data_IF_358420316439
#
_entry.id   IF_358420316439
#
_cell.length_a   1.000
_cell.length_b   1.000
_cell.length_c   1.000
_cell.angle_alpha   90.00
_cell.angle_beta   90.00
_cell.angle_gamma   90.00
#
_symmetry.space_group_name_H-M   'P 1'
#
loop_
_entity.id
_entity.type
_entity.pdbx_description
1 polymer ?
#
# COMPACT_ATOMS: atom_id res chain seq x y z
N UNK A 1 -32.11 20.22 9.74
CA UNK A 1 -31.54 19.15 9.35
C UNK A 1 -31.28 18.67 10.75
N UNK A 2 -32.09 17.34 10.87
CA UNK A 2 -31.25 16.53 11.93
C UNK A 2 -30.07 15.95 11.85
N UNK A 3 -28.96 16.28 13.40
CA UNK A 3 -27.68 15.56 13.27
C UNK A 3 -27.39 14.21 12.66
N UNK A 4 -28.56 13.41 13.33
CA UNK A 4 -28.60 12.10 12.47
C UNK A 4 -28.58 11.98 11.04
N UNK A 5 -29.48 12.99 10.42
CA UNK A 5 -29.43 12.49 8.96
C UNK A 5 -27.95 13.24 8.25
N UNK A 6 -27.59 13.88 8.68
CA UNK A 6 -26.41 14.98 8.33
C UNK A 6 -25.10 13.52 8.34
N UNK A 7 -25.14 12.52 9.39
CA UNK A 7 -24.44 11.17 9.40
C UNK A 7 -24.28 10.54 8.60
N UNK A 8 -25.76 10.19 7.83
CA UNK A 8 -26.40 9.17 6.76
C UNK A 8 -25.85 9.86 5.63
N UNK A 9 -25.92 10.72 5.35
CA UNK A 9 -25.79 11.86 4.13
C UNK A 9 -24.17 12.09 4.27
N UNK A 10 -23.56 11.86 4.84
CA UNK A 10 -22.26 12.38 5.20
C UNK A 10 -21.43 10.74 4.60
N UNK A 11 -22.18 9.55 5.10
CA UNK A 11 -21.92 8.55 4.51
C UNK A 11 -21.92 7.42 3.38
N UNK A 12 -23.22 7.98 2.91
CA UNK A 12 -23.87 7.96 1.66
C UNK A 12 -22.92 8.58 0.34
N UNK A 13 -22.86 9.90 0.51
CA UNK A 13 -21.66 10.40 0.11
C UNK A 13 -20.44 10.22 0.12
N UNK A 14 -19.98 9.20 1.11
CA UNK A 14 -18.46 8.64 0.98
C UNK A 14 -18.49 7.47 0.26
N UNK A 15 -19.93 7.09 -0.19
CA UNK A 15 -20.56 5.60 -0.34
C UNK A 15 -19.85 4.32 -0.06
N UNK A 16 -19.92 4.93 1.29
CA UNK A 16 -19.39 4.04 2.81
C UNK A 16 -20.97 3.35 2.99
N UNK A 17 -20.76 1.56 3.49
CA UNK A 17 -21.96 0.78 4.12
C UNK A 17 -21.78 1.73 5.37
N UNK A 18 -22.66 1.34 6.73
CA UNK A 18 -22.38 1.50 8.38
C UNK A 18 -21.17 1.30 8.45
N UNK A 19 -20.65 -0.04 8.54
CA UNK A 19 -20.09 -0.91 8.54
C UNK A 19 -18.19 -0.89 8.65
N UNK A 20 -18.01 0.17 7.51
CA UNK A 20 -16.88 0.63 6.33
C UNK A 20 -16.82 2.10 7.32
N UNK A 21 -18.15 2.65 7.66
CA UNK A 21 -18.04 4.18 8.19
C UNK A 21 -17.75 4.31 9.68
N UNK A 22 -17.61 3.07 10.38
CA UNK A 22 -17.72 2.68 11.93
C UNK A 22 -15.86 2.20 11.77
N UNK A 23 -15.78 1.17 11.06
CA UNK A 23 -14.01 0.87 10.98
C UNK A 23 -13.56 2.07 10.29
N UNK A 24 -13.99 3.21 9.08
CA UNK A 24 -13.34 4.27 9.16
C UNK A 24 -12.64 5.18 10.29
N UNK A 25 -14.28 5.55 10.90
CA UNK A 25 -13.91 6.61 11.88
C UNK A 25 -13.62 5.83 13.43
N UNK A 26 -13.26 5.08 13.43
CA UNK A 26 -13.24 3.84 14.76
C UNK A 26 -14.84 4.61 15.68
N UNK A 27 -15.47 4.03 14.97
CA UNK A 27 -16.95 4.53 16.01
C UNK A 27 -17.66 3.00 16.23
N UNK A 28 -18.07 3.04 17.25
CA UNK A 28 -18.77 1.58 17.26
C UNK A 28 -19.97 1.62 16.41
N UNK A 29 -20.08 0.63 15.88
CA UNK A 29 -21.43 -0.06 15.16
C UNK A 29 -22.86 0.68 15.34
N UNK A 30 -23.39 0.31 16.56
CA UNK A 30 -24.13 0.61 17.61
C UNK A 30 -24.59 2.46 17.40
N UNK A 31 -23.59 3.17 17.64
CA UNK A 31 -23.02 4.31 17.95
C UNK A 31 -23.89 5.11 16.86
N UNK A 32 -23.23 4.94 15.80
CA UNK A 32 -23.42 5.24 14.47
C UNK A 32 -25.01 5.05 14.21
N UNK A 33 -25.29 4.00 14.18
CA UNK A 33 -27.13 3.36 14.25
C UNK A 33 -28.04 4.18 15.06
N UNK A 34 -27.56 4.34 15.99
CA UNK A 34 -27.97 5.31 17.47
C UNK A 34 -28.28 7.13 17.05
N UNK A 35 -27.44 7.45 16.53
CA UNK A 35 -27.13 8.85 15.35
C UNK A 35 -28.30 8.59 14.53
N UNK A 36 -28.34 7.64 13.47
CA UNK A 36 -28.91 8.26 12.29
C UNK A 36 -30.85 7.72 12.40
N UNK A 37 -30.64 6.61 13.55
CA UNK A 37 -31.90 7.03 14.01
C UNK A 37 -32.58 7.86 14.99
N UNK A 38 -31.76 8.68 15.02
CA UNK A 38 -32.08 9.61 16.26
C UNK A 38 -32.32 9.31 17.74
N UNK A 39 -31.92 8.31 18.25
CA UNK A 39 -32.02 7.74 19.13
C UNK A 39 -30.80 8.19 20.29
N UNK A 40 -30.27 9.43 19.56
CA UNK A 40 -29.31 9.46 20.21
C UNK A 40 -28.58 10.93 19.56
N UNK A 41 -28.62 12.00 20.32
CA UNK A 41 -27.90 13.10 19.77
C UNK A 41 -26.35 13.02 19.81
N UNK A 42 -26.03 13.56 18.38
CA UNK A 42 -24.64 13.56 18.16
C UNK A 42 -23.71 15.06 18.69
N UNK A 43 -22.90 15.03 19.50
CA UNK A 43 -22.15 16.42 19.68
C UNK A 43 -21.71 17.26 18.78
N UNK A 44 -22.17 18.45 18.51
CA UNK A 44 -21.73 19.47 17.25
C UNK A 44 -20.15 19.70 16.75
N UNK A 45 -19.03 19.62 18.12
CA UNK A 45 -18.10 19.33 17.90
C UNK A 45 -17.51 18.18 17.18
N UNK A 46 -18.44 16.75 17.29
CA UNK A 46 -17.98 15.33 16.46
C UNK A 46 -18.62 15.22 14.93
N UNK A 47 -19.62 15.83 14.83
CA UNK A 47 -19.95 16.47 13.52
C UNK A 47 -19.15 16.84 12.59
N UNK A 48 -18.41 18.19 13.02
CA UNK A 48 -17.72 19.18 12.45
C UNK A 48 -16.65 18.26 12.34
N UNK A 49 -16.23 17.34 13.16
CA UNK A 49 -14.87 16.42 13.23
C UNK A 49 -14.97 15.53 11.88
N UNK A 50 -16.53 14.58 12.50
CA UNK A 50 -16.13 14.05 11.04
C UNK A 50 -16.37 14.25 9.56
N UNK A 51 -17.15 15.41 9.03
CA UNK A 51 -17.60 15.90 8.19
C UNK A 51 -15.58 16.93 7.45
N UNK A 52 -15.24 17.37 8.76
CA UNK A 52 -13.31 17.79 8.56
C UNK A 52 -12.68 16.63 8.01
N UNK A 53 -13.31 15.50 8.64
CA UNK A 53 -12.33 14.19 8.29
C UNK A 53 -12.79 13.57 6.77
N UNK A 54 -13.76 13.26 6.60
CA UNK A 54 -14.15 13.40 5.31
C UNK A 54 -13.82 13.94 4.24
N UNK A 55 -14.11 15.41 4.87
CA UNK A 55 -13.20 16.48 3.71
C UNK A 55 -12.34 16.84 3.40
N UNK A 56 -11.04 16.45 4.56
CA UNK A 56 -9.85 16.11 4.59
C UNK A 56 -9.70 14.92 3.69
N UNK A 57 -9.89 13.89 3.90
CA UNK A 57 -10.33 12.41 2.78
C UNK A 57 -10.66 12.89 1.40
N UNK A 58 -11.77 13.76 1.42
CA UNK A 58 -11.59 14.08 -0.22
C UNK A 58 -10.66 15.11 -0.77
N UNK A 59 -10.20 16.14 0.16
CA UNK A 59 -9.59 17.25 -0.13
C UNK A 59 -8.06 16.32 -0.57
N UNK A 60 -7.73 15.03 0.16
CA UNK A 60 -6.90 14.78 -0.42
C UNK A 60 -7.16 13.75 -1.92
N UNK A 61 -8.19 13.71 -1.83
CA UNK A 61 -8.39 12.66 -3.38
C UNK A 61 -8.85 14.60 -4.15
N UNK A 62 -8.67 15.67 -4.17
CA UNK A 62 -9.00 16.48 -5.05
C UNK A 62 -8.43 17.58 -5.15
N UNK A 63 -7.11 17.94 -4.17
CA UNK A 63 -5.74 19.12 -4.07
C UNK A 63 -5.09 18.87 -2.89
N UNK A 64 -3.80 17.78 -3.99
CA UNK A 64 -2.49 17.87 -3.00
C UNK A 64 -1.43 17.23 -2.88
N UNK A 65 -0.28 16.97 -3.71
CA UNK A 65 0.36 18.42 -3.23
C UNK A 65 0.42 18.55 -1.86
N UNK A 66 0.52 18.15 -0.67
CA UNK A 66 0.54 18.49 0.90
C UNK A 66 0.49 18.02 1.67
N UNK A 67 0.63 16.58 1.57
CA UNK A 67 1.77 15.66 2.00
C UNK A 67 3.22 15.78 1.12
N UNK A 68 4.23 15.68 1.77
CA UNK A 68 5.31 16.13 1.19
C UNK A 68 5.12 14.41 0.15
N UNK A 69 5.30 14.83 -1.21
CA UNK A 69 5.36 14.41 -2.18
C UNK A 69 6.10 13.45 -2.12
N UNK A 70 5.35 11.70 -2.11
CA UNK A 70 5.95 10.81 -2.12
C UNK A 70 6.92 10.92 -3.06
N UNK A 71 8.21 10.77 -3.20
CA UNK A 71 9.42 11.22 -3.74
C UNK A 71 9.47 10.10 -5.03
N UNK A 72 8.25 9.36 -5.13
CA UNK A 72 8.26 8.19 -6.36
C UNK A 72 7.70 8.33 -7.69
N UNK A 73 8.41 7.73 -8.38
CA UNK A 73 7.81 8.24 -10.28
C UNK A 73 8.07 6.39 -10.65
N UNK A 74 7.48 6.53 -11.81
CA UNK A 74 7.23 5.34 -12.61
C UNK A 74 8.20 5.65 -13.77
N UNK A 75 9.68 5.29 -14.44
CA UNK A 75 10.46 5.39 -15.92
C UNK A 75 10.42 3.92 -16.52
N UNK A 76 10.13 4.50 -17.61
CA UNK A 76 9.74 3.39 -18.38
C UNK A 76 11.44 3.51 -19.53
N UNK A 77 12.20 1.98 -19.47
CA UNK A 77 13.39 1.96 -20.55
C UNK A 77 12.53 2.00 -21.93
N UNK A 78 13.60 2.07 -22.66
CA UNK A 78 13.42 1.69 -24.46
C UNK A 78 13.16 0.86 -24.61
N UNK A 79 13.19 -0.59 -23.55
CA UNK A 79 12.36 -1.80 -24.05
C UNK A 79 10.90 -1.93 -23.26
N UNK A 80 10.54 -0.62 -23.08
CA UNK A 80 9.14 -0.68 -22.62
C UNK A 80 9.06 -0.91 -20.91
N UNK A 81 10.12 -1.33 -20.11
CA UNK A 81 10.22 -1.88 -18.71
C UNK A 81 10.37 -1.02 -17.85
N UNK A 82 8.92 -0.70 -17.10
CA UNK A 82 8.58 0.04 -15.85
C UNK A 82 9.73 -0.18 -14.88
N UNK A 83 10.01 1.03 -14.79
CA UNK A 83 10.74 0.95 -12.91
C UNK A 83 10.31 1.65 -12.05
N UNK A 84 9.96 1.31 -10.68
CA UNK A 84 9.22 2.44 -9.71
C UNK A 84 10.67 2.77 -8.57
N UNK A 85 11.13 4.32 -9.33
CA UNK A 85 11.87 4.96 -8.61
C UNK A 85 11.83 5.58 -6.92
N UNK A 86 12.40 4.98 -6.14
CA UNK A 86 12.12 5.56 -4.53
C UNK A 86 13.16 6.44 -4.40
N UNK A 87 13.20 7.85 -4.65
CA UNK A 87 14.01 8.94 -4.30
C UNK A 87 14.44 9.32 -2.55
N UNK A 88 13.63 8.77 -1.74
CA UNK A 88 14.01 8.87 -0.39
C UNK A 88 14.06 7.21 0.49
N UNK A 89 14.88 7.61 1.19
CA UNK A 89 14.77 6.30 2.26
C UNK A 89 14.20 6.16 3.26
N UNK A 90 13.13 6.25 3.59
CA UNK A 90 12.16 6.31 4.97
C UNK A 90 13.10 5.53 6.07
N UNK A 91 13.13 4.25 5.34
CA UNK A 91 14.00 3.08 6.71
C UNK A 91 14.97 3.21 6.95
N UNK A 92 15.59 4.10 7.09
CA UNK A 92 17.10 4.06 7.04
C UNK A 92 18.39 3.30 8.60
N UNK A 93 17.80 2.19 9.18
CA UNK A 93 18.28 1.52 9.80
C UNK A 93 19.75 1.29 9.74
N UNK A 94 20.45 1.81 10.64
CA UNK A 94 22.19 1.84 10.73
C UNK A 94 22.48 0.25 10.76
N UNK A 95 21.69 -0.41 11.93
CA UNK A 95 22.19 -1.74 11.98
C UNK A 95 21.46 -2.80 11.67
N UNK A 96 19.69 -2.27 11.80
CA UNK A 96 18.67 -3.02 10.97
C UNK A 96 17.70 -2.46 10.97
N UNK A 97 16.30 -2.65 10.20
CA UNK A 97 15.49 -2.39 9.64
C UNK A 97 14.35 -2.35 10.83
N UNK A 98 13.40 -1.31 11.27
CA UNK A 98 12.26 -1.52 12.44
C UNK A 98 11.45 -1.65 11.59
N UNK A 99 10.54 -3.20 11.70
CA UNK A 99 10.05 -3.75 10.89
C UNK A 99 8.62 -3.02 11.79
N UNK A 100 8.38 -2.76 12.71
CA UNK A 100 7.03 -2.30 13.33
C UNK A 100 6.98 -0.80 13.02
N UNK A 101 7.53 -0.04 12.20
CA UNK A 101 7.82 1.47 11.79
C UNK A 101 7.34 1.29 10.28
N UNK A 102 7.66 -0.09 9.81
CA UNK A 102 7.11 -0.26 7.84
C UNK A 102 5.63 -0.98 8.44
N UNK A 103 5.18 -1.72 8.92
CA UNK A 103 3.94 -1.93 9.28
C UNK A 103 3.00 -1.11 9.78
N UNK A 104 3.37 -0.10 10.54
CA UNK A 104 2.33 1.18 10.99
C UNK A 104 2.54 2.34 9.68
N UNK A 105 3.45 2.21 8.45
CA UNK A 105 3.55 2.72 7.18
C UNK A 105 2.72 2.30 6.41
N UNK A 106 2.60 0.92 6.07
CA UNK A 106 1.77 0.36 5.55
C UNK A 106 0.47 0.44 5.74
N UNK A 107 -0.30 0.43 7.07
CA UNK A 107 -1.62 0.72 7.88
C UNK A 107 -2.43 1.78 6.75
N UNK A 108 -1.45 2.84 6.57
CA UNK A 108 -2.00 3.75 5.67
C UNK A 108 -3.40 3.27 4.10
N UNK A 109 -2.57 2.19 3.55
CA UNK A 109 -3.08 1.51 2.42
C UNK A 109 -4.23 0.83 2.79
N UNK A 110 -4.28 0.48 4.01
CA UNK A 110 -5.37 -0.91 4.25
C UNK A 110 -6.88 -0.19 3.70
N UNK A 111 -7.78 -0.88 3.13
CA UNK A 111 -8.85 -0.75 2.42
C UNK A 111 -8.70 0.14 1.46
N UNK A 112 -7.50 0.44 0.28
CA UNK A 112 -7.06 0.93 -1.21
C UNK A 112 -7.19 -0.31 -1.55
N UNK A 113 -7.72 0.04 -3.02
CA UNK A 113 -6.97 -1.17 -3.79
C UNK A 113 -6.55 -0.16 -5.30
N UNK A 114 -5.98 -1.24 -6.31
CA UNK A 114 -5.19 -0.62 -7.21
C UNK A 114 -5.43 -1.65 -8.28
N UNK A 115 -5.29 -0.87 -9.56
CA UNK A 115 -5.24 -1.60 -10.99
C UNK A 115 -3.95 -2.09 -11.97
N UNK A 116 -3.77 -3.21 -12.29
CA UNK A 116 -2.67 -3.61 -12.63
C UNK A 116 -2.66 -3.08 -14.06
N UNK A 117 -1.40 -2.47 -14.90
CA UNK A 117 -1.78 -1.83 -15.94
C UNK A 117 -1.97 -2.95 -17.26
N UNK A 118 -1.40 -3.83 -17.15
CA UNK A 118 -0.89 -4.96 -18.44
C UNK A 118 -2.20 -6.09 -18.52
N UNK A 119 -2.84 -6.30 -16.77
CA UNK A 119 -3.37 -7.19 -17.04
C UNK A 119 -4.91 -6.69 -16.43
N UNK A 120 -5.63 -5.59 -16.08
CA UNK A 120 -6.39 -4.78 -15.38
C UNK A 120 -7.32 -5.66 -13.90
N UNK A 121 -6.41 -6.35 -13.44
CA UNK A 121 -6.36 -7.35 -12.34
C UNK A 121 -6.86 -6.17 -10.93
N UNK A 122 -7.52 -6.18 -10.78
CA UNK A 122 -7.94 -4.86 -9.59
C UNK A 122 -7.08 -5.54 -7.94
N UNK A 123 -6.32 -5.59 -7.16
CA UNK A 123 -5.52 -5.32 -6.02
C UNK A 123 -5.86 -4.82 -4.96
N UNK A 124 -6.53 -5.79 -3.83
CA UNK A 124 -7.00 -4.78 -2.79
C UNK A 124 -5.57 -4.91 -2.07
N UNK A 125 -5.09 -3.38 -0.64
CA UNK A 125 -4.92 -4.15 0.28
C UNK A 125 -5.77 -4.81 1.51
N UNK A 126 -5.56 -5.49 1.76
CA UNK A 126 -6.13 -6.10 2.99
C UNK A 126 -5.50 -5.87 4.93
N UNK A 127 -6.20 -5.89 5.52
CA UNK A 127 -6.08 -5.93 6.97
C UNK A 127 -4.89 -6.69 7.92
N UNK A 128 -4.52 -7.77 6.77
CA UNK A 128 -3.26 -8.51 6.68
C UNK A 128 -2.09 -8.57 6.24
N UNK A 129 -2.29 -7.41 5.56
CA UNK A 129 -0.80 -6.87 4.96
C UNK A 129 0.23 -6.67 5.28
N UNK A 130 0.15 -5.29 6.26
CA UNK A 130 1.35 -4.99 6.90
C UNK A 130 1.79 -5.81 8.34
N UNK A 131 1.30 -6.71 8.89
CA UNK A 131 1.85 -7.84 9.23
C UNK A 131 2.27 -8.69 8.40
N UNK A 132 1.87 -9.71 7.55
CA UNK A 132 2.93 -10.20 6.83
C UNK A 132 3.67 -9.79 6.15
N UNK A 133 3.68 -8.18 5.73
CA UNK A 133 5.24 -7.82 4.91
C UNK A 133 6.13 -7.62 6.15
N UNK A 134 5.78 -7.24 7.34
CA UNK A 134 6.64 -6.94 8.77
C UNK A 134 7.27 -8.18 9.16
N UNK A 135 6.19 -8.79 9.11
CA UNK A 135 6.68 -10.32 10.53
C UNK A 135 6.77 -11.89 9.25
N UNK A 136 6.54 -11.93 8.54
CA UNK A 136 6.83 -12.85 7.46
C UNK A 136 7.71 -13.48 7.85
N UNK A 137 8.24 -15.58 7.51
CA UNK A 137 9.43 -16.03 7.74
C UNK A 137 10.21 -15.45 6.49
N UNK A 138 9.87 -15.06 5.32
CA UNK A 138 10.89 -14.25 4.75
C UNK A 138 11.31 -12.98 4.93
N UNK A 139 10.81 -11.85 5.78
CA UNK A 139 11.09 -11.01 6.37
C UNK A 139 12.05 -11.20 7.44
N UNK A 140 11.71 -12.32 8.31
CA UNK A 140 12.56 -12.36 9.51
C UNK A 140 14.00 -12.90 8.63
N UNK A 141 14.19 -13.57 7.65
CA UNK A 141 15.58 -14.13 7.19
C UNK A 141 16.05 -13.15 6.28
N UNK A 142 16.05 -11.60 6.00
CA UNK A 142 16.02 -10.97 5.43
C UNK A 142 17.03 -10.08 6.02
N UNK A 143 18.12 -9.84 5.83
CA UNK A 143 19.26 -9.10 6.35
C UNK A 143 20.25 -7.90 5.19
N UNK A 144 20.51 -7.17 5.87
CA UNK A 144 21.58 -5.79 5.33
C UNK A 144 20.88 -5.36 4.27
N UNK A 145 20.89 -4.86 2.71
CA UNK A 145 21.08 -4.39 1.75
C UNK A 145 19.32 -5.25 1.53
N UNK A 146 19.19 -6.10 1.62
CA UNK A 146 18.07 -6.44 1.00
C UNK A 146 16.44 -6.34 2.23
N UNK A 147 17.07 -6.71 3.43
CA UNK A 147 15.90 -6.00 4.48
C UNK A 147 15.93 -4.48 4.10
N UNK A 148 16.89 -3.46 3.94
CA UNK A 148 16.40 -2.13 3.72
C UNK A 148 15.94 -2.17 1.87
N UNK A 149 15.95 -3.22 1.45
CA UNK A 149 15.63 -2.52 0.12
C UNK A 149 14.01 -2.61 0.46
N UNK A 150 13.14 -4.29 1.08
CA UNK A 150 11.84 -4.66 1.69
C UNK A 150 11.51 -3.47 2.11
N UNK A 151 12.24 -2.98 3.24
CA UNK A 151 11.25 -2.02 3.90
C UNK A 151 11.18 -0.72 3.31
N UNK A 152 12.11 -0.31 2.53
CA UNK A 152 11.66 0.82 1.37
C UNK A 152 10.93 0.73 0.08
N UNK A 153 10.95 -0.72 -0.30
CA UNK A 153 9.83 -0.66 -1.41
C UNK A 153 8.65 -0.24 -0.72
N UNK A 154 7.85 -0.81 0.26
CA UNK A 154 6.71 0.46 0.94
C UNK A 154 6.27 1.33 0.68
N UNK A 155 7.38 2.39 0.42
CA UNK A 155 7.10 3.75 -0.33
C UNK A 155 6.44 3.53 -1.89
N UNK A 156 6.77 2.85 -2.36
CA UNK A 156 6.11 2.95 -3.63
C UNK A 156 5.03 1.71 -4.28
N UNK A 157 4.57 1.19 -3.02
CA UNK A 157 3.61 -0.13 -2.86
C UNK A 157 2.27 0.23 -4.22
N UNK A 158 1.59 1.32 -3.90
CA UNK A 158 0.90 1.69 -5.30
C UNK A 158 1.55 1.36 -6.70
N UNK A 159 2.50 1.90 -6.79
CA UNK A 159 2.78 2.07 -8.02
C UNK A 159 3.55 1.00 -8.36
N UNK A 160 4.25 -0.04 -7.51
CA UNK A 160 4.55 -1.71 -7.55
C UNK A 160 3.67 -2.51 -8.36
N UNK A 161 2.28 -1.86 -7.86
CA UNK A 161 1.25 -2.76 -8.26
C UNK A 161 0.94 -2.14 -9.28
N UNK A 162 0.55 -1.31 -9.91
CA UNK A 162 0.55 -0.78 -10.86
C UNK A 162 1.44 -0.97 -12.34
N UNK A 163 2.59 -1.23 -11.63
CA UNK A 163 3.20 -1.48 -12.99
C UNK A 163 3.99 -3.13 -12.95
N UNK A 164 2.86 -3.44 -12.03
CA UNK A 164 3.26 -5.51 -11.59
C UNK A 164 3.23 -6.07 -12.96
N UNK A 165 3.81 -7.00 -13.25
CA UNK A 165 3.41 -7.82 -14.82
C UNK A 165 3.76 -9.06 -14.78
N UNK A 166 3.85 -9.77 -16.03
CA UNK A 166 4.12 -11.48 -16.23
C UNK A 166 3.15 -12.18 -14.97
N UNK A 167 2.13 -12.22 -14.97
CA UNK A 167 1.39 -13.10 -13.90
C UNK A 167 1.65 -14.66 -14.42
N UNK A 168 1.80 -15.48 -13.05
CA UNK A 168 2.01 -16.78 -12.77
C UNK A 168 0.86 -17.11 -12.02
N UNK A 169 0.36 -18.26 -12.54
CA UNK A 169 -0.31 -18.77 -11.36
C UNK A 169 0.22 -20.06 -10.34
N UNK A 170 -0.16 -20.26 -9.34
CA UNK A 170 0.30 -21.27 -8.50
C UNK A 170 -1.09 -22.25 -7.72
N UNK A 171 -1.32 -23.18 -8.00
CA UNK A 171 -2.38 -24.16 -7.52
C UNK A 171 -2.10 -23.99 -5.79
N UNK A 172 -3.24 -24.08 -4.46
CA UNK A 172 -2.69 -24.21 -3.61
C UNK A 172 -2.66 -25.41 -3.01
N UNK A 173 -1.45 -26.17 -2.34
CA UNK A 173 -1.08 -27.24 -2.54
C UNK A 173 -1.19 -27.55 -0.72
N UNK A 174 -1.68 -26.24 0.17
CA UNK A 174 -1.59 -26.87 1.87
C UNK A 174 -2.46 -26.36 2.28
N UNK A 175 -2.92 -27.52 3.34
CA UNK A 175 -4.46 -27.83 3.79
C UNK A 175 -4.90 -26.40 4.75
N UNK A 176 -3.66 -25.28 5.22
CA UNK A 176 -4.14 -24.16 6.05
C UNK A 176 -4.73 -23.22 5.23
N UNK A 177 -4.38 -23.14 4.22
CA UNK A 177 -4.89 -22.06 3.21
C UNK A 177 -5.84 -22.45 2.25
N UNK A 178 -6.81 -23.27 2.47
CA UNK A 178 -7.71 -24.02 1.85
C UNK A 178 -9.19 -23.19 1.79
N UNK A 179 -9.16 -21.84 3.14
CA UNK A 179 -10.34 -21.30 3.20
C UNK A 179 -9.77 -19.84 2.70
N UNK A 180 -8.31 -19.01 3.43
CA UNK A 180 -8.39 -17.36 2.84
C UNK A 180 -7.78 -17.74 1.32
N UNK A 181 -7.38 -18.70 0.67
CA UNK A 181 -6.28 -18.61 -0.59
C UNK A 181 -7.59 -19.63 -1.81
N UNK A 182 -8.79 -19.48 -1.34
CA UNK A 182 -9.22 -20.73 -2.32
C UNK A 182 -9.57 -21.05 -3.26
N UNK A 183 -9.07 -19.55 -4.21
CA UNK A 183 -8.94 -19.87 -5.48
C UNK A 183 -7.28 -19.62 -6.17
N UNK A 184 -6.54 -19.82 -4.69
CA UNK A 184 -5.11 -20.16 -5.10
C UNK A 184 -4.17 -18.82 -5.27
N UNK A 185 -3.32 -18.98 -5.45
CA UNK A 185 -2.28 -17.61 -5.29
C UNK A 185 -1.89 -17.22 -6.50
N UNK A 186 -1.51 -16.02 -6.91
CA UNK A 186 -1.04 -15.64 -8.35
C UNK A 186 0.35 -14.52 -7.71
N UNK A 187 1.43 -15.05 -8.41
CA UNK A 187 2.64 -14.10 -8.35
C UNK A 187 2.44 -13.02 -9.73
N UNK A 188 3.22 -12.01 -9.01
CA UNK A 188 3.19 -10.89 -10.55
C UNK A 188 5.03 -10.62 -10.35
N UNK A 189 5.49 -10.29 -11.14
CA UNK A 189 6.74 -9.35 -11.31
C UNK A 189 6.98 -8.10 -11.64
N UNK A 190 7.70 -7.05 -10.41
CA UNK A 190 7.47 -5.63 -10.85
C UNK A 190 8.77 -5.48 -9.81
N UNK A 191 9.23 -3.89 -10.18
CA UNK A 191 10.73 -3.46 -10.20
C UNK A 191 10.46 -2.16 -9.35
N UNK A 192 11.53 -2.16 -8.33
CA UNK A 192 11.61 -0.82 -7.94
C UNK A 192 13.39 -0.23 -8.36
N UNK A 193 13.78 0.68 -7.71
CA UNK A 193 15.07 1.55 -7.88
C UNK A 193 15.05 2.48 -6.05
N UNK A 194 16.08 2.26 -5.71
CA UNK A 194 16.73 2.93 -4.47
C UNK A 194 17.88 3.66 -4.87
N UNK A 195 18.45 5.11 -4.37
CA UNK A 195 19.54 5.78 -3.93
C UNK A 195 20.68 5.25 -3.15
N UNK A 196 21.23 5.14 -3.89
CA UNK A 196 22.91 5.49 -2.96
C UNK A 196 23.46 6.65 -2.39
N UNK A 197 23.37 6.85 -1.55
CA UNK A 197 24.10 8.53 -1.22
C UNK A 197 25.68 8.07 -0.99
N UNK A 198 26.25 9.56 -1.45
CA UNK A 198 27.62 9.92 -0.99
C UNK A 198 27.23 10.58 0.74
N UNK A 199 28.75 10.30 1.01
CA UNK A 199 29.13 10.69 2.50
C UNK A 199 28.42 12.19 2.54
N UNK A 200 28.71 12.82 1.63
CA UNK A 200 27.63 14.32 1.17
C UNK A 200 26.27 14.63 1.50
N UNK A 201 25.56 12.82 1.23
CA UNK A 201 24.16 12.98 1.11
C UNK A 201 23.86 13.22 -0.48
N UNK A 202 24.97 13.16 -1.63
CA UNK A 202 24.08 13.34 -2.86
C UNK A 202 24.11 11.71 -3.27
N UNK A 203 23.05 11.90 -4.50
CA UNK A 203 22.53 10.43 -4.70
C UNK A 203 23.91 10.18 -6.14
N UNK A 204 24.36 9.27 -5.23
CA UNK A 204 25.74 8.42 -6.92
C UNK A 204 24.77 7.85 -7.91
N UNK A 205 23.90 7.17 -7.43
CA UNK A 205 23.55 5.62 -7.94
C UNK A 205 22.36 5.37 -7.58
N UNK A 206 21.53 4.86 -8.83
CA UNK A 206 20.16 3.99 -8.39
C UNK A 206 20.70 2.46 -8.17
N UNK A 207 20.36 1.84 -7.10
CA UNK A 207 20.20 0.30 -7.22
C UNK A 207 18.94 -0.08 -7.52
N UNK A 208 18.80 -1.15 -8.38
CA UNK A 208 17.57 -1.89 -9.78
C UNK A 208 17.18 -3.17 -8.53
N UNK A 209 16.28 -3.28 -8.35
CA UNK A 209 15.94 -4.50 -7.52
C UNK A 209 14.32 -5.31 -8.17
N UNK A 210 14.55 -6.44 -8.35
CA UNK A 210 13.16 -7.25 -9.00
C UNK A 210 12.86 -7.91 -8.07
N UNK A 211 11.33 -8.05 -7.51
CA UNK A 211 10.40 -8.62 -6.89
C UNK A 211 9.15 -9.48 -7.43
N UNK A 212 9.05 -10.33 -6.47
CA UNK A 212 7.39 -10.87 -7.13
C UNK A 212 6.50 -10.49 -5.37
N UNK A 213 5.30 -9.93 -5.94
CA UNK A 213 4.11 -9.78 -5.55
C UNK A 213 3.40 -11.15 -5.72
N UNK A 214 2.90 -11.51 -4.08
CA UNK A 214 2.48 -12.34 -3.51
C UNK A 214 1.21 -12.40 -3.36
N UNK A 215 -0.03 -12.15 -4.80
CA UNK A 215 -1.15 -12.20 -4.36
C UNK A 215 -2.01 -13.71 -4.31
N UNK A 216 -2.88 -12.99 -3.03
CA UNK A 216 -4.35 -13.90 -2.66
C UNK A 216 -5.57 -14.05 -3.31
N UNK A 217 -6.13 -14.88 -3.61
CA UNK A 217 -7.44 -14.69 -4.51
C UNK A 217 -8.39 -15.20 -3.75
N UNK A 218 -8.64 -14.73 -2.97
CA UNK A 218 -10.07 -15.10 -1.75
C UNK A 218 -11.05 -15.68 -1.84
N UNK A 219 -12.25 -15.99 -0.98
CA UNK A 219 -13.53 -16.63 -1.06
C UNK A 219 -14.19 -15.58 -1.75
N UNK A 220 -14.21 -14.63 -1.32
CA UNK A 220 -14.82 -13.15 -1.96
C UNK A 220 -14.69 -12.65 -3.47
N UNK A 221 -13.81 -13.56 -3.94
CA UNK A 221 -13.69 -13.24 -5.05
C UNK A 221 -12.69 -12.64 -5.86
N UNK A 222 -12.11 -11.82 -4.61
CA UNK A 222 -10.69 -10.68 -4.62
C UNK A 222 -9.49 -10.91 -4.57
N UNK A 223 -8.93 -9.83 -5.23
CA UNK A 223 -7.11 -10.74 -5.07
C UNK A 223 -6.51 -9.62 -4.25
N UNK A 224 -5.86 -9.89 -3.15
CA UNK A 224 -5.58 -9.24 -1.92
C UNK A 224 -3.81 -9.55 -2.00
N UNK A 225 -2.85 -8.12 -1.99
CA UNK A 225 -2.17 -8.74 -2.04
C UNK A 225 -1.47 -9.09 -0.57
N UNK A 226 -0.65 -10.41 -0.70
CA UNK A 226 -0.16 -11.06 0.40
C UNK A 226 1.16 -10.42 0.98
N UNK A 227 2.07 -10.67 0.22
CA UNK A 227 3.80 -10.23 0.47
C UNK A 227 4.50 -9.64 -0.93
N UNK A 228 5.50 -8.94 -0.59
CA UNK A 228 6.45 -8.83 -1.61
C UNK A 228 7.81 -9.70 -1.32
N UNK A 229 7.98 -10.36 -1.88
CA UNK A 229 8.96 -11.28 -2.00
C UNK A 229 10.49 -11.61 -2.80
N UNK A 230 11.18 -12.19 -2.74
CA UNK A 230 11.98 -12.39 -3.75
C UNK A 230 13.17 -11.04 -3.69
N UNK A 231 13.30 -10.24 -3.14
CA UNK A 231 13.87 -8.99 -3.72
C UNK A 231 15.27 -9.40 -3.95
N UNK A 232 15.52 -9.03 -5.49
CA UNK A 232 17.34 -9.58 -6.33
C UNK A 232 17.70 -8.05 -6.73
N UNK A 233 18.90 -7.70 -6.00
CA UNK A 233 19.40 -6.78 -6.88
C UNK A 233 20.03 -6.73 -8.02
N UNK A 234 19.82 -6.55 -9.10
CA UNK A 234 20.48 -6.21 -10.35
C UNK A 234 21.77 -5.99 -10.49
N UNK A 235 22.71 -6.73 -10.90
CA UNK A 235 23.97 -7.01 -10.84
C UNK A 235 24.91 -6.13 -11.87
N UNK A 236 24.01 -5.53 -13.15
CA UNK A 236 24.12 -5.31 -14.60
C UNK A 236 23.76 -4.05 -14.73
N UNK A 237 22.84 -3.13 -14.18
CA UNK A 237 22.24 -1.89 -14.53
C UNK A 237 22.75 -1.17 -13.72
N UNK A 238 23.29 0.29 -13.61
CA UNK A 238 23.56 0.83 -13.03
C UNK A 238 22.86 2.14 -13.43
N UNK A 239 21.51 2.53 -13.52
CA UNK A 239 21.04 3.96 -13.75
C UNK A 239 22.00 4.87 -12.52
N UNK A 240 22.38 5.98 -13.32
CA UNK A 240 23.24 7.08 -13.07
C UNK A 240 22.51 8.09 -12.75
N UNK A 241 22.38 8.57 -11.82
CA UNK A 241 21.60 10.51 -12.17
C UNK A 241 21.83 11.03 -12.65
N UNK A 242 22.06 11.07 -14.07
CA UNK A 242 22.40 12.01 -15.09
C UNK A 242 21.06 11.42 -15.76
N UNK A 243 20.61 10.13 -15.68
CA UNK A 243 19.87 9.72 -16.84
C UNK A 243 18.62 9.73 -16.21
N UNK A 244 18.36 10.24 -15.39
CA UNK A 244 16.88 10.34 -14.52
C UNK A 244 16.03 12.01 -14.88
N UNK A 245 16.70 12.87 -15.42
CA UNK A 245 16.91 14.23 -15.63
C UNK A 245 16.45 14.68 -16.74
N UNK A 246 15.98 14.27 -18.04
CA UNK A 246 15.38 14.21 -19.06
C UNK A 246 13.89 14.08 -19.41
#
# INVERSE_FOLDING_TARGET
MSKGRNVKELREQMGMNRREFCDYYGIPYRTVQDWESEKRELPDYLLRLLKYRAESGRMMKNKGDGLEKRKVNVIEDLDGKKTVFIHDILFKGKRSVNWDEVEIYLKQYVGEFYTIDDSNDVIFIGSDLPDEYAHSNYTHILRGANAKAKANAAQGLPELIEIAGEKVFTRNYKAKHNIDAMYGWYRYESRFALPVFSESGEIIRYNVFDVIMVVRHAKDGKMYLYDIMNIKKETSTLFLSEDITQ
#
